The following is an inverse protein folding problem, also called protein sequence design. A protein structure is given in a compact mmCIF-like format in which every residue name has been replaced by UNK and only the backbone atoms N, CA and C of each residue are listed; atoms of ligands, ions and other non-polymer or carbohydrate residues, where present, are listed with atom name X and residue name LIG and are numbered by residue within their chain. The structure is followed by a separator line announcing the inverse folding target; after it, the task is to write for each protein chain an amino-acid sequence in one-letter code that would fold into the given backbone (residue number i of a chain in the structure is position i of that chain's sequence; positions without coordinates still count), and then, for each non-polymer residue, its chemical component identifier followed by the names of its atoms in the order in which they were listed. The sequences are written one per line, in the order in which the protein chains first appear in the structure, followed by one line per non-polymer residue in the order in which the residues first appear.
data_IF_380313041681
#
_entry.id   IF_380313041681
#
_cell.length_a   1.000
_cell.length_b   1.000
_cell.length_c   1.000
_cell.angle_alpha   90.00
_cell.angle_beta   90.00
_cell.angle_gamma   90.00
#
_symmetry.space_group_name_H-M   'P 1'
#
loop_
_entity.id
_entity.type
_entity.pdbx_description
1 polymer ?
#
# COMPACT_ATOMS: atom_id res chain seq x y z
N UNK A 1 32.32 -72.18 2.65
CA UNK A 1 31.52 -70.79 3.08
C UNK A 1 31.56 -69.83 3.56
N UNK A 2 30.99 -68.81 2.58
CA UNK A 2 31.19 -67.60 2.63
C UNK A 2 29.77 -66.98 3.41
N UNK A 3 30.09 -66.63 4.05
CA UNK A 3 28.71 -65.68 4.75
C UNK A 3 28.60 -64.10 4.71
N UNK A 4 27.33 -63.91 3.56
CA UNK A 4 27.20 -62.34 3.58
C UNK A 4 26.54 -61.91 4.68
N UNK A 5 27.24 -61.20 4.36
CA UNK A 5 26.78 -59.75 5.75
C UNK A 5 25.71 -58.96 4.98
N UNK A 6 24.53 -59.03 5.09
CA UNK A 6 23.54 -58.12 4.44
C UNK A 6 23.99 -56.85 5.20
N UNK A 7 23.77 -55.83 4.74
CA UNK A 7 23.73 -54.63 5.79
C UNK A 7 22.60 -53.95 5.42
N UNK A 8 21.63 -53.29 6.10
CA UNK A 8 20.08 -52.72 5.96
C UNK A 8 20.93 -51.39 6.41
N UNK A 9 20.69 -50.56 4.96
CA UNK A 9 20.71 -49.21 5.24
C UNK A 9 19.61 -48.43 5.98
N UNK A 10 18.98 -48.11 6.88
CA UNK A 10 17.69 -47.38 7.32
C UNK A 10 17.97 -45.80 6.85
N UNK A 11 17.53 -45.65 5.84
CA UNK A 11 17.21 -44.22 5.43
C UNK A 11 15.99 -43.36 6.24
N UNK A 12 16.74 -42.69 7.29
CA UNK A 12 16.39 -41.96 8.36
C UNK A 12 15.58 -41.00 6.83
N UNK A 13 14.48 -40.46 6.71
CA UNK A 13 13.64 -39.11 5.72
C UNK A 13 13.39 -38.76 7.27
N UNK A 14 14.34 -37.42 8.02
CA UNK A 14 14.20 -36.36 8.27
C UNK A 14 13.61 -35.51 7.44
N UNK A 15 11.99 -35.90 7.75
CA UNK A 15 10.95 -34.22 7.39
C UNK A 15 11.56 -33.34 7.72
N UNK A 16 12.10 -32.59 6.81
CA UNK A 16 12.11 -30.81 7.16
C UNK A 16 10.59 -30.57 7.01
N UNK A 17 9.92 -29.97 7.74
CA UNK A 17 9.06 -29.10 8.21
C UNK A 17 8.68 -28.05 7.81
N UNK A 18 8.96 -26.95 6.68
CA UNK A 18 9.50 -25.83 6.49
C UNK A 18 7.95 -25.91 6.83
N UNK A 19 8.17 -24.84 8.13
CA UNK A 19 7.01 -24.30 8.78
C UNK A 19 7.08 -22.91 8.11
N UNK A 20 6.44 -22.77 6.69
CA UNK A 20 5.85 -21.46 6.27
C UNK A 20 5.74 -20.34 7.43
N UNK A 21 6.29 -19.30 7.67
CA UNK A 21 5.71 -18.30 8.82
C UNK A 21 4.18 -17.94 8.50
N UNK A 22 3.31 -18.48 8.99
CA UNK A 22 1.84 -17.31 8.85
C UNK A 22 1.92 -16.23 8.77
N UNK A 23 2.39 -15.62 7.49
CA UNK A 23 2.05 -14.24 7.01
C UNK A 23 0.68 -13.69 8.22
N UNK A 24 1.20 -12.90 8.98
CA UNK A 24 -0.62 -12.67 10.11
C UNK A 24 -0.52 -11.23 9.26
N UNK A 25 -1.24 -11.18 8.83
CA UNK A 25 -1.70 -9.63 8.75
C UNK A 25 -2.33 -8.93 10.13
N UNK A 26 -1.45 -7.83 9.81
CA UNK A 26 -1.67 -6.83 11.01
C UNK A 26 -2.71 -6.81 11.65
N UNK A 27 -3.96 -6.72 10.87
CA UNK A 27 -5.72 -6.74 11.39
C UNK A 27 -6.13 -7.86 11.15
N UNK A 28 -6.20 -8.88 11.85
CA UNK A 28 -7.01 -9.56 11.31
C UNK A 28 -8.81 -9.68 12.00
N UNK A 29 -8.96 -9.40 12.87
CA UNK A 29 -10.20 -8.75 13.51
C UNK A 29 -10.57 -7.11 12.90
N UNK A 30 -12.18 -6.74 12.38
CA UNK A 30 -12.43 -5.47 12.17
C UNK A 30 -13.90 -6.04 12.84
N UNK A 31 -14.10 -4.42 13.18
CA UNK A 31 -15.91 -4.36 13.94
C UNK A 31 -16.21 -3.20 13.44
N UNK A 32 -17.62 -2.98 13.33
CA UNK A 32 -18.59 -1.60 12.87
C UNK A 32 -18.40 -0.69 14.05
N UNK A 33 -18.48 0.34 13.46
CA UNK A 33 -18.95 1.74 15.04
C UNK A 33 -19.61 2.61 14.07
N UNK A 34 -21.14 2.33 13.88
CA UNK A 34 -22.09 3.24 13.53
C UNK A 34 -21.70 2.63 11.71
N UNK A 35 -21.72 3.41 10.69
CA UNK A 35 -21.56 3.14 9.59
C UNK A 35 -19.97 3.55 8.92
N UNK A 36 -18.81 2.78 10.20
CA UNK A 36 -17.50 2.44 9.88
C UNK A 36 -16.66 1.36 10.14
N UNK A 37 -15.74 1.03 9.86
CA UNK A 37 -14.92 -0.23 9.80
C UNK A 37 -13.61 0.52 10.62
N UNK A 38 -13.32 -0.21 11.18
CA UNK A 38 -12.02 -0.46 12.27
C UNK A 38 -11.32 -1.60 12.73
N UNK A 39 -10.34 -1.51 12.86
CA UNK A 39 -9.72 -2.46 13.00
C UNK A 39 -8.72 -3.21 14.81
N UNK A 40 -8.60 -3.78 14.36
CA UNK A 40 -8.25 -4.21 16.49
C UNK A 40 -7.57 -3.83 16.90
N UNK A 41 -6.49 -2.35 16.18
CA UNK A 41 -5.92 -1.55 16.80
C UNK A 41 -6.82 0.23 16.86
N UNK A 42 -7.86 -0.39 16.60
CA UNK A 42 -8.91 0.96 16.37
C UNK A 42 -8.58 1.82 15.83
N UNK A 43 -7.91 1.59 14.74
CA UNK A 43 -7.76 2.41 13.32
C UNK A 43 -8.70 2.41 12.16
N UNK A 44 -9.68 3.47 12.02
CA UNK A 44 -10.52 3.59 10.57
C UNK A 44 -10.13 3.22 9.60
N UNK A 45 -10.74 2.20 8.70
CA UNK A 45 -10.14 1.88 7.72
C UNK A 45 -11.04 2.14 6.38
N UNK A 46 -12.62 2.55 6.64
CA UNK A 46 -13.66 3.04 5.76
C UNK A 46 -13.66 4.86 6.06
N UNK A 47 -12.33 5.14 6.05
CA UNK A 47 -12.29 6.70 6.22
C UNK A 47 -10.79 7.18 5.94
N UNK A 48 -10.90 8.28 4.78
CA UNK A 48 -9.65 8.63 4.58
C UNK A 48 -8.80 9.46 5.44
N UNK A 49 -9.37 10.23 6.04
CA UNK A 49 -8.75 11.66 7.04
C UNK A 49 -9.89 11.64 7.80
N UNK A 50 -9.06 11.94 9.00
CA UNK A 50 -9.79 12.07 10.34
C UNK A 50 -8.96 11.99 11.86
N UNK A 51 -9.67 12.34 13.00
CA UNK A 51 -9.26 11.45 14.33
C UNK A 51 -9.17 10.01 14.20
N UNK A 52 -10.26 9.27 13.38
CA UNK A 52 -9.79 7.90 13.59
C UNK A 52 -9.69 7.48 12.52
N UNK A 53 -8.95 8.15 11.44
CA UNK A 53 -8.97 7.82 9.77
C UNK A 53 -7.45 7.41 9.78
N UNK A 54 -6.89 6.11 8.51
CA UNK A 54 -5.74 6.26 8.89
C UNK A 54 -4.76 7.36 8.14
N UNK A 55 -5.17 8.80 8.27
CA UNK A 55 -4.52 9.39 8.30
C UNK A 55 -4.86 10.23 9.53
N UNK A 56 -4.62 9.97 10.87
CA UNK A 56 -4.98 10.82 12.05
C UNK A 56 -4.66 12.25 12.16
N UNK A 57 -5.33 12.88 12.36
CA UNK A 57 -4.77 14.36 13.30
C UNK A 57 -4.11 14.20 14.36
N UNK A 58 -2.90 14.51 14.55
CA UNK A 58 -2.08 14.84 15.33
C UNK A 58 -2.03 16.10 16.35
N UNK A 59 -0.97 16.49 17.32
CA UNK A 59 -0.80 17.93 17.58
C UNK A 59 0.61 17.90 16.35
N UNK A 60 1.04 17.45 15.90
CA UNK A 60 1.97 17.52 15.09
C UNK A 60 1.51 17.55 13.38
N UNK A 61 0.30 17.67 12.99
CA UNK A 61 -0.31 17.49 12.22
C UNK A 61 -0.68 16.25 11.71
N UNK A 62 -1.06 15.70 10.59
CA UNK A 62 -1.42 14.40 9.85
C UNK A 62 -0.49 13.50 10.31
N UNK A 63 -0.89 12.35 10.44
CA UNK A 63 0.14 11.28 11.14
C UNK A 63 -0.28 9.56 10.13
N UNK A 64 0.30 9.41 9.52
CA UNK A 64 0.05 7.87 8.59
C UNK A 64 -0.50 6.87 9.31
N UNK A 65 -0.80 6.72 9.93
CA UNK A 65 -1.21 5.68 10.85
C UNK A 65 -1.32 4.45 10.11
N UNK A 66 -2.08 4.31 9.61
CA UNK A 66 -1.97 2.22 8.79
C UNK A 66 -0.50 1.96 8.42
N UNK A 67 0.17 2.89 7.81
CA UNK A 67 1.60 2.83 7.49
C UNK A 67 2.44 2.88 8.94
N UNK A 68 2.18 3.07 9.91
CA UNK A 68 3.14 3.64 10.98
C UNK A 68 2.73 2.22 11.80
N UNK A 69 1.46 1.35 11.68
CA UNK A 69 1.00 0.00 12.21
C UNK A 69 1.72 -0.75 11.49
N UNK A 70 2.24 -0.45 10.22
CA UNK A 70 3.12 -1.32 9.38
C UNK A 70 4.75 -1.40 9.78
N UNK A 71 4.62 -0.38 10.69
CA UNK A 71 6.22 -0.44 10.92
C UNK A 71 6.35 -1.11 12.70
N UNK A 72 5.63 -1.64 13.02
CA UNK A 72 4.83 -1.91 14.40
C UNK A 72 5.02 -3.24 14.59
N UNK A 73 5.15 -4.19 15.83
CA UNK A 73 5.38 -5.34 16.24
C UNK A 73 5.04 -6.34 15.57
N UNK A 74 3.52 -6.22 14.79
CA UNK A 74 2.92 -7.37 14.31
C UNK A 74 3.06 -7.31 12.41
N UNK A 75 4.22 -6.93 12.31
CA UNK A 75 4.47 -6.73 10.38
C UNK A 75 5.85 -7.16 10.04
N UNK A 76 6.11 -8.40 8.96
CA UNK A 76 6.98 -8.47 8.77
C UNK A 76 7.16 -8.66 7.06
N UNK A 77 5.72 -8.21 6.72
CA UNK A 77 5.89 -8.73 5.45
C UNK A 77 6.19 -7.30 4.50
N UNK A 78 5.61 -6.42 4.30
CA UNK A 78 6.06 -5.23 3.65
C UNK A 78 7.53 -5.15 4.17
N UNK A 79 8.05 -5.14 5.74
CA UNK A 79 9.20 -4.40 5.77
C UNK A 79 10.31 -5.29 4.87
N UNK A 80 10.30 -7.00 5.33
CA UNK A 80 10.94 -7.60 5.14
C UNK A 80 11.03 -7.50 3.45
N UNK A 81 9.86 -7.17 2.69
CA UNK A 81 10.12 -7.03 1.27
C UNK A 81 10.64 -5.73 0.90
N UNK A 82 11.09 -4.72 1.92
CA UNK A 82 11.95 -4.05 1.66
C UNK A 82 13.18 -3.89 1.92
N UNK A 83 12.98 -4.86 2.61
CA UNK A 83 14.55 -4.62 2.77
C UNK A 83 15.63 -6.03 1.77
N UNK A 84 14.58 -6.76 1.53
CA UNK A 84 14.66 -7.20 0.49
C UNK A 84 15.33 -6.91 -1.13
N UNK A 85 14.77 -5.61 -1.56
CA UNK A 85 14.83 -4.84 -2.37
C UNK A 85 16.33 -4.49 -1.76
N UNK A 86 16.57 -3.65 -0.42
CA UNK A 86 17.55 -3.46 -0.65
C UNK A 86 19.08 -4.06 -0.45
N UNK A 87 18.72 -5.35 -0.29
CA UNK A 87 19.78 -6.31 -0.49
C UNK A 87 20.33 -6.61 -1.86
N UNK A 88 19.42 -6.81 -2.74
CA UNK A 88 18.98 -6.90 -4.05
C UNK A 88 19.47 -6.05 -5.11
N UNK A 89 19.19 -4.68 -4.73
CA UNK A 89 19.48 -3.41 -5.48
C UNK A 89 19.75 -2.32 -4.37
N UNK A 90 21.31 -2.73 -4.53
CA UNK A 90 22.47 -1.53 -3.64
C UNK A 90 22.50 -0.68 -4.37
N UNK A 91 22.00 -0.06 -5.50
CA UNK A 91 22.21 1.09 -6.02
C UNK A 91 20.72 1.66 -5.73
N UNK A 92 20.89 3.39 -5.41
CA UNK A 92 19.60 3.76 -4.30
C UNK A 92 18.82 4.18 -5.39
N UNK A 93 19.02 4.50 -6.94
CA UNK A 93 18.10 5.14 -7.86
C UNK A 93 17.46 3.90 -8.44
N UNK A 94 18.18 2.55 -8.91
CA UNK A 94 17.68 1.32 -9.08
C UNK A 94 16.94 0.57 -8.33
N UNK A 95 17.34 0.63 -6.94
CA UNK A 95 16.21 0.13 -5.61
C UNK A 95 14.89 0.68 -5.80
N UNK A 96 14.61 2.33 -5.82
CA UNK A 96 13.79 3.10 -5.35
C UNK A 96 12.81 2.48 -7.23
N UNK A 97 13.61 2.57 -8.14
CA UNK A 97 12.56 1.97 -9.61
C UNK A 97 12.15 0.96 -8.96
N UNK A 98 13.01 -0.14 -8.95
CA UNK A 98 12.35 -1.54 -8.39
C UNK A 98 11.44 -1.50 -7.48
N UNK A 99 11.20 -0.95 -6.33
CA UNK A 99 10.12 -1.05 -5.45
C UNK A 99 9.05 -0.41 -6.46
N UNK A 100 9.23 0.42 -6.97
CA UNK A 100 8.33 1.18 -7.60
C UNK A 100 7.63 0.30 -8.46
N UNK A 101 8.32 -0.36 -9.54
CA UNK A 101 7.66 -1.62 -10.40
C UNK A 101 7.24 -2.31 -9.89
N UNK A 102 7.06 -2.42 -8.73
CA UNK A 102 7.08 -3.68 -7.72
C UNK A 102 5.00 -4.27 -7.58
N UNK A 103 5.04 -2.34 -7.25
CA UNK A 103 4.06 -1.98 -7.00
C UNK A 103 2.64 -2.12 -8.08
N UNK A 104 3.26 -1.01 -8.80
CA UNK A 104 2.76 -0.67 -10.09
C UNK A 104 2.84 -1.99 -10.87
N UNK A 105 3.29 -2.93 -11.07
CA UNK A 105 2.87 -3.70 -12.14
C UNK A 105 1.88 -5.45 -10.85
N UNK A 106 1.77 -4.91 -10.00
CA UNK A 106 1.21 -5.80 -9.33
C UNK A 106 0.25 -5.65 -8.81
N UNK A 107 -0.76 -4.08 -8.15
CA UNK A 107 -1.28 -4.05 -7.68
C UNK A 107 -2.31 -3.36 -8.62
N UNK A 108 -3.64 -4.20 -8.98
CA UNK A 108 -4.19 -4.16 -10.07
C UNK A 108 -5.57 -2.82 -9.08
N UNK A 109 -5.30 -1.60 -9.77
CA UNK A 109 -6.58 -0.66 -9.51
C UNK A 109 -8.06 -1.26 -9.53
N UNK A 110 -8.35 -0.95 -8.02
CA UNK A 110 -9.87 -1.47 -7.61
C UNK A 110 -10.55 -0.90 -6.93
N UNK A 111 -11.36 -0.64 -7.29
CA UNK A 111 -11.87 0.51 -5.95
C UNK A 111 -12.48 -0.70 -4.92
N UNK A 112 -12.09 1.00 -3.48
CA UNK A 112 -12.88 -0.11 -2.24
C UNK A 112 -14.31 -0.73 -2.53
N UNK A 113 -15.13 0.16 -2.71
CA UNK A 113 -16.63 -0.42 -3.37
C UNK A 113 -17.06 -2.14 -3.96
N UNK A 114 -15.74 -1.86 -4.91
CA UNK A 114 -15.52 -3.56 -5.34
C UNK A 114 -15.17 -4.26 -4.84
N UNK A 115 -13.77 -3.97 -4.04
CA UNK A 115 -12.98 -5.40 -3.35
C UNK A 115 -13.77 -5.59 -1.76
N UNK A 116 -14.44 -4.53 -1.12
CA UNK A 116 -14.80 -4.17 0.33
C UNK A 116 -16.07 -4.09 0.91
N UNK A 117 -16.60 -3.59 -0.49
CA UNK A 117 -18.35 -3.29 -0.48
C UNK A 117 -18.25 -1.67 0.92
N UNK A 118 -17.12 -0.89 1.08
CA UNK A 118 -16.70 0.12 1.24
C UNK A 118 -16.90 1.08 0.21
N UNK A 119 -17.22 2.66 0.07
CA UNK A 119 -16.78 3.82 -0.53
C UNK A 119 -15.03 4.23 -0.15
N UNK A 120 -14.55 3.70 0.98
CA UNK A 120 -12.86 4.25 1.05
C UNK A 120 -12.63 3.00 1.94
N UNK A 121 -11.53 2.60 2.44
CA UNK A 121 -10.97 1.10 2.79
C UNK A 121 -10.25 0.93 2.46
N UNK A 122 -8.75 1.39 3.41
CA UNK A 122 -7.58 1.95 3.26
C UNK A 122 -7.00 -0.01 3.70
N UNK A 123 -6.29 -0.09 2.95
CA UNK A 123 -5.48 -1.86 3.22
C UNK A 123 -4.27 -1.32 3.94
N UNK A 124 -3.78 -2.39 4.71
CA UNK A 124 -2.12 -2.41 5.59
C UNK A 124 -1.28 -2.52 4.45
N UNK A 125 -0.09 -2.37 5.09
CA UNK A 125 1.26 -2.64 3.57
C UNK A 125 1.11 -4.17 3.89
N UNK A 126 1.03 -4.74 4.99
CA UNK A 126 1.27 -6.24 5.37
C UNK A 126 0.12 -6.89 4.43
N UNK A 127 -1.02 -6.37 4.48
CA UNK A 127 -2.23 -7.05 4.03
C UNK A 127 -2.26 -6.50 2.13
N UNK A 128 -1.72 -6.05 1.64
CA UNK A 128 -1.34 -5.70 0.37
C UNK A 128 -0.07 -6.68 -0.30
N UNK A 129 1.45 -6.42 0.91
CA UNK A 129 2.14 -7.01 0.24
C UNK A 129 1.51 -8.94 0.23
N UNK A 130 1.37 -9.16 1.53
CA UNK A 130 0.71 -10.59 1.37
C UNK A 130 0.18 -11.31 0.20
N UNK A 131 -0.69 -10.07 -0.04
CA UNK A 131 -1.50 -10.74 -0.96
C UNK A 131 -1.18 -10.84 -2.62
N UNK A 132 -0.34 -9.72 -2.88
CA UNK A 132 0.64 -9.42 -3.51
C UNK A 132 1.71 -10.51 -3.91
N UNK A 133 2.20 -11.23 -2.49
CA UNK A 133 3.55 -12.14 -2.56
C UNK A 133 2.64 -13.64 -3.11
N UNK A 134 1.45 -13.99 -2.71
CA UNK A 134 0.84 -14.76 -2.74
C UNK A 134 -0.17 -15.51 -3.80
N UNK A 135 -0.37 -14.14 -4.27
CA UNK A 135 -1.15 -14.24 -5.93
C UNK A 135 -0.53 -14.09 -7.01
N UNK A 136 0.77 -13.36 -7.35
CA UNK A 136 1.08 -12.63 -7.83
C UNK A 136 1.00 -11.07 -8.28
N UNK A 137 -0.29 -11.33 -7.66
CA UNK A 137 -1.19 -9.37 -8.48
C UNK A 137 -2.25 -9.60 -6.87
N UNK A 138 -2.57 -8.40 -6.71
CA UNK A 138 -3.82 -8.04 -5.51
C UNK A 138 -4.66 -6.68 -6.19
N UNK A 139 -5.87 -6.55 -5.88
CA UNK A 139 -6.26 -5.88 -5.86
C UNK A 139 -5.88 -4.62 -5.11
N UNK A 140 -5.96 -2.69 -4.91
CA UNK A 140 -5.72 -1.99 -4.46
C UNK A 140 -6.20 -0.98 -5.45
N UNK A 141 -6.15 0.26 -4.67
CA UNK A 141 -6.32 1.74 -4.97
C UNK A 141 -5.21 3.03 -4.88
N UNK A 142 -5.80 4.23 -4.67
CA UNK A 142 -4.31 4.80 -4.23
C UNK A 142 -3.81 4.98 -3.09
N UNK A 143 -4.51 4.99 -2.06
CA UNK A 143 -3.81 5.02 -0.91
C UNK A 143 -3.15 3.49 -0.41
N UNK A 144 -3.98 2.68 -0.44
CA UNK A 144 -3.24 1.45 -0.75
C UNK A 144 -1.85 0.79 -1.47
N UNK A 145 -1.55 1.58 -2.57
CA UNK A 145 -0.72 1.76 -3.54
C UNK A 145 0.31 2.72 -2.54
N UNK A 146 -0.11 3.40 -2.21
CA UNK A 146 1.00 4.45 -1.28
C UNK A 146 1.49 3.90 -0.27
N UNK A 147 0.60 3.78 0.89
CA UNK A 147 0.92 2.74 1.82
C UNK A 147 1.93 2.02 1.81
N UNK A 148 1.51 0.97 0.79
CA UNK A 148 2.55 0.03 0.46
C UNK A 148 4.13 0.72 -0.06
N UNK A 149 3.91 1.47 -0.89
CA UNK A 149 5.07 2.31 -1.47
C UNK A 149 5.62 2.73 -0.12
N UNK A 150 5.51 3.80 0.61
CA UNK A 150 5.55 4.23 1.80
C UNK A 150 6.53 3.40 2.52
N UNK A 151 6.33 2.25 3.11
CA UNK A 151 6.38 1.15 3.77
C UNK A 151 7.46 0.27 3.47
N UNK A 152 7.52 0.12 1.66
CA UNK A 152 9.16 -0.21 1.36
C UNK A 152 10.13 0.16 1.57
N UNK A 153 9.41 1.37 1.37
CA UNK A 153 10.35 2.48 1.09
C UNK A 153 11.59 2.87 2.19
N UNK A 154 10.34 2.79 2.80
CA UNK A 154 11.59 2.79 4.27
C UNK A 154 12.39 2.20 5.02
N UNK A 155 11.53 0.52 4.80
CA UNK A 155 12.20 -0.82 4.88
C UNK A 155 13.59 -0.60 4.15
N UNK A 156 13.13 -0.19 2.47
CA UNK A 156 14.53 -0.45 1.72
C UNK A 156 15.77 0.59 2.21
N UNK A 157 15.51 1.96 3.21
CA UNK A 157 16.54 2.61 4.05
C UNK A 157 16.35 3.79 3.35
N UNK A 158 15.16 4.49 2.60
CA UNK A 158 14.90 5.63 2.48
C UNK A 158 14.00 6.31 3.41
N UNK A 159 14.37 7.80 3.08
CA UNK A 159 12.99 8.25 3.84
C UNK A 159 11.78 8.62 3.06
N UNK A 160 10.74 8.31 3.53
CA UNK A 160 9.35 8.24 2.63
C UNK A 160 8.12 8.76 3.18
N UNK A 161 7.58 9.16 2.93
CA UNK A 161 6.19 10.16 3.47
C UNK A 161 4.79 9.24 2.48
N UNK A 162 3.57 9.45 2.93
CA UNK A 162 2.41 9.66 2.43
C UNK A 162 2.18 11.26 2.06
N UNK A 163 1.53 11.40 0.71
CA UNK A 163 0.82 12.64 0.21
C UNK A 163 -0.79 12.33 0.09
N UNK A 164 -1.52 13.54 0.47
CA UNK A 164 -3.00 13.43 0.13
C UNK A 164 -2.60 14.80 -0.58
N UNK A 165 -3.12 14.31 -1.45
CA UNK A 165 -3.70 15.86 -2.62
C UNK A 165 -5.16 15.88 -3.00
N UNK A 166 -5.70 16.56 -3.42
CA UNK A 166 -6.92 16.22 -4.17
C UNK A 166 -7.67 15.30 -4.78
N UNK A 167 -8.69 14.61 -3.81
CA UNK A 167 -9.36 13.38 -4.22
C UNK A 167 -8.04 12.21 -4.41
N UNK A 168 -7.35 11.98 -4.18
CA UNK A 168 -5.78 11.38 -4.37
C UNK A 168 -4.97 11.14 -3.25
N UNK A 169 -4.29 9.76 -2.78
CA UNK A 169 -3.35 9.71 -2.01
C UNK A 169 -1.87 9.10 -3.06
N UNK A 170 -0.41 9.35 -2.81
CA UNK A 170 -0.19 8.68 -3.16
C UNK A 170 1.66 9.02 -2.21
N UNK A 171 2.64 8.15 -2.21
CA UNK A 171 4.12 7.86 -2.01
C UNK A 171 4.66 9.04 -2.32
N UNK A 172 5.78 9.60 -1.41
CA UNK A 172 6.88 10.32 -1.54
C UNK A 172 8.16 8.81 -1.25
N UNK A 173 9.11 9.54 -2.07
CA UNK A 173 10.67 9.18 -1.85
C UNK A 173 11.17 10.34 -1.80
N UNK A 174 12.66 10.79 -0.68
CA UNK A 174 13.22 11.07 -0.99
C UNK A 174 14.80 10.89 -1.43
N UNK A 175 14.87 10.69 -2.66
CA UNK A 175 15.98 10.42 -3.56
C UNK A 175 16.43 11.98 -4.12
N UNK A 176 17.21 13.09 -3.75
CA UNK A 176 17.75 13.90 -3.76
C UNK A 176 18.24 14.34 -5.59
N UNK A 177 19.05 13.25 -5.56
CA UNK A 177 19.86 13.40 -6.83
C UNK A 177 19.32 13.02 -8.22
N UNK A 178 17.41 12.18 -8.10
CA UNK A 178 17.34 11.60 -8.87
C UNK A 178 16.21 12.55 -10.35
N UNK A 179 17.40 12.72 -11.20
CA UNK A 179 16.60 13.45 -12.22
C UNK A 179 15.88 13.34 -13.22
N UNK A 180 15.14 12.03 -13.23
CA UNK A 180 14.18 11.69 -13.60
C UNK A 180 12.39 12.11 -13.23
N UNK A 181 12.64 12.73 -12.73
CA UNK A 181 11.38 13.29 -11.84
C UNK A 181 11.04 14.18 -12.86
N UNK A 182 9.56 14.50 -13.04
CA UNK A 182 8.82 15.84 -13.84
C UNK A 182 8.64 16.56 -12.88
N UNK A 183 9.57 16.82 -11.66
CA UNK A 183 8.83 17.86 -10.54
C UNK A 183 9.92 17.48 -9.27
N UNK A 184 10.83 18.36 -9.24
CA UNK A 184 11.14 18.38 -7.53
C UNK A 184 10.26 18.46 -6.54
N UNK A 185 10.10 17.83 -5.38
CA UNK A 185 9.24 18.48 -4.45
C UNK A 185 10.05 18.68 -2.99
N UNK A 186 9.78 19.37 -2.61
CA UNK A 186 10.01 19.89 -0.66
C UNK A 186 8.94 19.74 -0.36
N UNK A 187 9.45 19.03 1.23
CA UNK A 187 8.83 18.40 2.65
C UNK A 187 9.58 19.25 3.07
N UNK A 188 8.37 19.89 4.32
CA UNK A 188 8.79 20.59 5.42
C UNK A 188 10.42 21.32 5.15
N UNK A 189 10.27 22.27 4.04
CA UNK A 189 11.92 23.13 3.59
C UNK A 189 12.81 22.41 2.70
N UNK A 190 12.50 20.77 3.10
CA UNK A 190 13.88 20.14 1.97
C UNK A 190 13.64 19.82 0.92
N UNK A 191 14.69 19.94 -0.07
CA UNK A 191 14.34 19.37 -1.34
C UNK A 191 14.77 18.12 -1.64
N UNK A 192 14.17 17.49 -3.01
CA UNK A 192 14.49 16.10 -3.41
C UNK A 192 13.64 14.76 -2.97
N UNK A 193 12.54 15.45 -2.83
CA UNK A 193 11.50 14.52 -2.67
C UNK A 193 10.65 14.21 -4.33
N UNK A 194 10.77 12.90 -4.33
CA UNK A 194 10.30 12.48 -5.88
C UNK A 194 8.76 11.98 -5.64
N UNK A 195 7.90 12.01 -6.18
CA UNK A 195 6.52 11.49 -6.53
C UNK A 195 6.30 10.32 -6.78
N UNK A 196 6.11 8.84 -6.52
CA UNK A 196 5.72 7.88 -6.40
C UNK A 196 4.00 7.33 -6.74
N UNK A 197 3.49 7.33 -7.77
CA UNK A 197 2.24 7.33 -8.21
C UNK A 197 2.01 6.29 -8.78
N UNK A 198 1.66 4.46 -8.46
CA UNK A 198 1.50 3.68 -8.96
C UNK A 198 0.28 3.17 -9.74
N UNK A 199 -0.63 3.79 -8.91
CA UNK A 199 -1.69 3.30 -9.91
C UNK A 199 -1.97 3.44 -11.64
N UNK A 200 -1.58 4.64 -12.29
CA UNK A 200 -0.93 4.30 -13.71
C UNK A 200 0.00 3.31 -14.13
N UNK A 201 -0.53 1.98 -14.80
CA UNK A 201 0.39 1.31 -15.41
C UNK A 201 1.27 1.63 -16.30
N UNK A 202 0.98 2.66 -16.72
CA UNK A 202 2.38 3.61 -17.55
C UNK A 202 3.00 4.49 -16.56
N UNK A 203 2.88 4.85 -16.08
CA UNK A 203 3.94 5.78 -14.55
C UNK A 203 5.07 5.64 -14.83
N UNK A 204 5.62 6.24 -14.59
CA UNK A 204 7.75 5.57 -14.09
C UNK A 204 7.39 6.81 -12.12
N UNK A 205 8.74 6.23 -11.44
CA UNK A 205 8.82 6.84 -10.86
C UNK A 205 8.89 8.33 -11.03
N UNK A 206 8.33 9.34 -10.33
CA UNK A 206 8.58 10.59 -10.64
C UNK A 206 7.91 11.41 -11.45
N UNK A 207 6.98 10.65 -11.83
CA UNK A 207 6.11 11.20 -13.09
C UNK A 207 4.86 12.39 -12.25
N UNK A 208 4.32 13.20 -12.00
CA UNK A 208 3.45 14.11 -11.68
C UNK A 208 2.28 14.75 -12.62
N UNK A 209 1.35 13.96 -12.32
CA UNK A 209 0.11 14.82 -12.48
C UNK A 209 -0.17 16.40 -13.31
N UNK A 210 -0.71 16.69 -14.43
CA UNK A 210 -0.57 18.08 -14.15
C UNK A 210 -1.94 18.50 -13.49
N UNK A 211 -2.93 17.61 -13.46
CA UNK A 211 -3.89 18.37 -12.18
C UNK A 211 -3.86 18.67 -11.20
N UNK A 212 -2.51 18.43 -10.36
CA UNK A 212 -1.94 18.68 -9.15
C UNK A 212 -1.13 19.94 -9.32
N UNK A 213 -0.82 20.25 -10.20
CA UNK A 213 -0.13 21.39 -10.13
C UNK A 213 -0.82 22.97 -9.36
N UNK A 214 -0.19 23.50 -8.59
CA UNK A 214 -0.69 24.34 -7.86
C UNK A 214 -2.11 24.39 -7.06
N UNK A 215 -1.85 22.53 -6.61
CA UNK A 215 -3.08 22.38 -5.61
C UNK A 215 -2.66 22.37 -4.32
N UNK A 216 -3.36 22.55 -3.78
CA UNK A 216 -3.22 21.82 -2.14
C UNK A 216 -2.54 20.55 -1.70
N UNK A 217 -1.60 20.19 -1.12
CA UNK A 217 -1.26 18.93 -0.90
C UNK A 217 -0.71 18.84 0.73
N UNK A 218 -0.89 17.63 1.56
CA UNK A 218 -0.24 17.64 2.70
C UNK A 218 0.04 16.11 2.12
N UNK A 219 1.40 16.43 3.73
CA UNK A 219 2.69 15.00 3.02
C UNK A 219 2.70 15.00 4.54
N UNK A 220 3.60 13.58 5.12
CA UNK A 220 3.79 13.22 6.55
C UNK A 220 4.74 12.07 5.91
N UNK A 221 5.78 12.49 6.55
CA UNK A 221 7.18 11.41 6.52
C UNK A 221 6.39 10.04 7.83
N UNK A 222 7.19 9.16 6.82
CA UNK A 222 6.93 8.03 8.13
C UNK A 222 8.07 7.96 8.85
N UNK A 223 7.06 8.28 10.34
CA UNK A 223 8.42 7.73 11.45
C UNK A 223 8.81 6.27 11.84
N UNK A 224 9.63 5.79 13.06
CA UNK A 224 9.98 4.48 12.95
C UNK A 224 9.19 4.79 14.71
N UNK A 225 8.86 5.64 15.23
CA UNK A 225 7.92 5.58 16.39
C UNK A 225 7.05 4.49 16.26
N UNK A 226 6.50 3.95 17.22
CA UNK A 226 5.51 2.63 17.27
C UNK A 226 4.41 3.27 17.82
N UNK A 227 2.95 2.46 17.54
CA UNK A 227 1.90 3.72 17.65
C UNK A 227 1.98 3.33 19.17
N UNK A 228 0.81 4.50 19.89
CA UNK A 228 0.51 4.01 20.64
C UNK A 228 -0.37 2.97 21.10
N UNK A 229 -0.40 2.09 22.05
CA UNK A 229 -1.64 1.00 22.05
C UNK A 229 -2.83 1.85 22.50
N UNK A 230 -3.17 1.88 21.65
CA UNK A 230 -5.42 2.12 22.26
C UNK A 230 -5.76 1.49 22.73
N UNK A 231 -6.19 1.46 24.22
CA UNK A 231 -7.00 0.47 24.94
C UNK A 231 -8.36 0.15 24.28
N UNK A 232 -8.67 -0.43 23.56
CA UNK A 232 -9.97 -1.46 23.02
C UNK A 232 -10.99 -1.70 24.50
N UNK A 233 -11.85 -0.28 24.17
CA UNK A 233 -12.94 -0.87 24.98
C UNK A 233 -14.23 -1.35 24.39
N UNK A 234 -14.15 -1.89 22.91
CA UNK A 234 -15.40 -2.57 22.28
C UNK A 234 -15.46 -4.05 22.37
N UNK A 235 -16.05 -4.34 22.01
CA UNK A 235 -16.83 -6.21 21.76
C UNK A 235 -16.62 -6.10 20.44
N UNK A 236 -15.31 -6.37 20.22
CA UNK A 236 -15.07 -6.75 18.47
C UNK A 236 -16.20 -8.14 17.98
N UNK A 237 -16.75 -7.25 17.01
CA UNK A 237 -18.05 -8.12 16.45
C UNK A 237 -17.71 -8.45 15.29
N UNK A 238 -17.46 -9.35 14.53
CA UNK A 238 -16.79 -10.10 13.28
C UNK A 238 -17.70 -9.25 12.00
N UNK A 239 -16.95 -8.64 11.21
CA UNK A 239 -17.46 -7.89 10.02
C UNK A 239 -18.06 -9.13 9.45
N UNK A 240 -19.51 -9.46 9.03
CA UNK A 240 -19.50 -10.07 8.35
C UNK A 240 -19.42 -9.64 6.56
N UNK A 241 -18.83 -10.25 5.69
CA UNK A 241 -18.65 -9.56 4.12
C UNK A 241 -20.04 -9.62 3.64
N UNK A 242 -21.02 -8.46 3.72
CA UNK A 242 -22.34 -8.26 2.96
C UNK A 242 -22.36 -9.47 1.92
N UNK A 243 -22.90 -10.46 1.73
CA UNK A 243 -23.31 -11.17 1.05
C UNK A 243 -23.88 -10.22 -0.24
N UNK A 244 -23.76 -9.92 -0.94
CA UNK A 244 -24.54 -9.10 -2.50
C UNK A 244 -26.22 -9.30 -2.53
N UNK A 245 -26.63 -8.31 -1.64
CA UNK A 245 -28.19 -8.52 -1.21
C UNK A 245 -28.62 -7.14 -1.44
N UNK A 246 -28.94 -6.40 -2.44
CA UNK A 246 -29.25 -4.81 -2.48
C UNK A 246 -30.31 -4.57 -1.30
N UNK A 247 -29.84 -3.28 -0.99
CA UNK A 247 -30.60 -1.79 -0.66
C UNK A 247 -29.55 -0.66 -0.22
N UNK A 248 -30.25 0.28 -1.36
CA UNK A 248 -29.44 1.00 -1.43
C UNK A 248 -30.00 2.46 -0.09
N UNK A 249 -29.13 2.99 0.38
CA UNK A 249 -29.35 3.57 1.48
C UNK A 249 -28.48 4.92 1.18
N UNK A 250 -28.97 6.46 0.74
CA UNK A 250 -27.99 7.24 0.41
C UNK A 250 -28.18 8.25 1.72
N UNK A 251 -26.78 8.61 2.09
CA UNK A 251 -26.19 9.10 3.03
C UNK A 251 -25.21 9.56 2.69
N UNK A 252 -25.18 11.12 2.16
CA UNK A 252 -23.95 11.77 1.86
C UNK A 252 -22.44 11.80 1.71
N UNK A 253 -22.12 11.37 1.16
CA UNK A 253 -21.02 11.94 0.49
C UNK A 253 -21.00 12.08 -1.50
N UNK A 254 -20.44 13.48 -2.24
CA UNK A 254 -21.05 13.16 -3.73
C UNK A 254 -20.55 12.36 -4.30
N UNK A 255 -21.16 11.92 -5.37
CA UNK A 255 -20.64 10.55 -6.55
C UNK A 255 -19.71 11.40 -7.41
N UNK A 256 -18.88 12.35 -7.12
CA UNK A 256 -18.03 13.08 -8.16
C UNK A 256 -17.02 12.25 -8.02
N UNK A 257 -16.26 11.84 -7.46
CA UNK A 257 -15.30 11.14 -6.75
C UNK A 257 -14.84 10.07 -8.08
N UNK A 258 -15.28 9.24 -7.98
CA UNK A 258 -14.77 7.83 -8.78
C UNK A 258 -15.73 8.36 -10.08
N UNK A 259 -16.19 9.51 -10.37
CA UNK A 259 -16.65 9.27 -11.73
C UNK A 259 -15.60 10.29 -12.66
N UNK A 260 -15.14 11.27 -12.17
CA UNK A 260 -13.40 12.18 -12.27
C UNK A 260 -12.42 11.26 -12.65
N UNK A 261 -11.97 10.59 -11.67
CA UNK A 261 -10.89 9.97 -11.71
C UNK A 261 -11.50 8.73 -12.39
N UNK A 262 -12.47 8.03 -12.97
CA UNK A 262 -12.45 6.96 -13.43
C UNK A 262 -12.24 7.36 -15.42
N UNK A 263 -12.85 8.79 -15.63
CA UNK A 263 -12.79 9.73 -16.97
C UNK A 263 -11.53 10.10 -17.23
N UNK A 264 -10.92 10.13 -16.03
CA UNK A 264 -9.76 10.69 -16.52
C UNK A 264 -8.51 9.41 -17.09
N UNK A 265 -8.94 8.02 -16.23
CA UNK A 265 -7.99 6.61 -16.81
C UNK A 265 -8.78 6.34 -18.02
N UNK A 266 -9.71 6.93 -18.26
CA UNK A 266 -10.37 6.31 -19.92
C UNK A 266 -9.80 7.32 -20.95
N UNK A 267 -9.60 8.30 -20.55
CA UNK A 267 -8.93 9.50 -21.20
C UNK A 267 -7.40 9.49 -21.94
N UNK A 268 -6.92 8.97 -20.18
CA UNK A 268 -5.42 8.63 -20.84
C UNK A 268 -5.05 7.10 -21.52
N UNK A 269 -5.99 6.38 -21.75
CA UNK A 269 -6.12 4.80 -22.40
C UNK A 269 -6.38 4.99 -23.69
N UNK A 270 -7.08 6.63 -24.42
CA UNK A 270 -8.03 6.25 -25.41
C UNK A 270 -6.65 6.99 -26.77
N UNK A 271 -5.54 7.36 -26.02
CA UNK A 271 -4.48 8.20 -26.90
C UNK A 271 -3.42 7.08 -27.55
N UNK A 272 -3.90 5.91 -27.94
CA UNK A 272 -2.85 5.53 -28.93
C UNK A 272 -2.52 6.27 -30.12
N UNK A 273 -1.44 7.14 -30.48
CA UNK A 273 -0.90 7.43 -31.36
C UNK A 273 -0.80 6.29 -32.68
N UNK A 274 -2.11 7.05 -33.86
CA UNK A 274 -2.06 6.90 -35.04
C UNK A 274 -0.79 6.86 -35.73
N UNK A 275 -0.26 5.23 -36.50
CA UNK A 275 1.02 4.79 -37.01
C UNK A 275 0.53 5.20 -38.32
N UNK A 276 1.41 6.52 -38.59
CA UNK A 276 1.38 7.13 -40.05
C UNK A 276 1.90 5.94 -40.99
N UNK A 277 1.42 5.56 -41.70
CA UNK A 277 1.91 4.46 -43.33
C UNK A 277 2.56 5.66 -43.76
N UNK A 278 3.73 5.32 -44.27
CA UNK A 278 4.22 6.38 -45.32
C UNK A 278 4.20 5.24 -46.56
N UNK A 279 3.75 6.11 -47.69
CA UNK A 279 3.79 5.40 -49.20
C UNK A 279 5.11 5.81 -49.80
#
# INVERSE_FOLDING_TARGET
MKKALVATLSISILGLMIVSPALAAPSQNFFERGDEVYDSFGICRSRSIGEDGFMQLTEHGFDPIIARESLGENIDVAWELGQTFAKEYPEPHQRAQQIFYFVRDRVVYTSDIDEFGHEEFAQNADELAGAVLENGAAPGDCEDDAILLAVLYKAAGFRSAIVLAPDHAAALVHLPDYNKAARGLTLEGEAGWVWAEATGRTNALGWFAPSFVGKPMFARELSEEAMPEKELTYRLTPVQRASSGGGFSFGGISPFFSVVFMLWLFSSMRRRPAKRRRK
#
